data_IF_405330745147
#
_entry.id   IF_405330745147
#
_cell.length_a   1.000
_cell.length_b   1.000
_cell.length_c   1.000
_cell.angle_alpha   90.00
_cell.angle_beta   90.00
_cell.angle_gamma   90.00
#
_symmetry.space_group_name_H-M   'P 1'
#
loop_
_entity.id
_entity.type
_entity.pdbx_description
1 polymer ?
#
# COMPACT_ATOMS: atom_id res chain seq x y z
N UNK A 1 13.94 -18.33 -52.02
CA UNK A 1 12.45 -18.30 -51.75
C UNK A 1 12.11 -18.05 -50.71
N UNK A 2 11.64 -17.13 -49.69
CA UNK A 2 11.29 -17.10 -48.64
C UNK A 2 9.76 -16.39 -48.84
N UNK A 3 8.87 -17.08 -48.36
CA UNK A 3 7.33 -16.78 -48.27
C UNK A 3 6.92 -16.56 -47.39
N UNK A 4 6.46 -15.16 -46.34
CA UNK A 4 5.37 -14.85 -45.89
C UNK A 4 4.71 -13.70 -46.31
N UNK A 5 3.55 -13.64 -46.24
CA UNK A 5 2.32 -14.31 -45.28
C UNK A 5 1.22 -14.55 -45.49
N UNK A 6 0.16 -14.72 -44.79
CA UNK A 6 -0.64 -14.39 -43.50
C UNK A 6 -1.55 -15.05 -43.56
N UNK A 7 -1.98 -15.81 -42.27
CA UNK A 7 -2.65 -16.54 -41.84
C UNK A 7 -3.66 -15.59 -40.70
N UNK A 8 -4.87 -15.82 -40.74
CA UNK A 8 -6.12 -15.42 -40.22
C UNK A 8 -5.85 -16.56 -38.45
N UNK A 9 -6.37 -15.82 -37.64
CA UNK A 9 -7.09 -16.32 -36.49
C UNK A 9 -6.68 -16.57 -35.29
N UNK A 10 -7.26 -16.06 -34.09
CA UNK A 10 -7.40 -16.06 -32.66
C UNK A 10 -6.19 -15.35 -32.07
N UNK A 11 -7.10 -13.93 -31.78
CA UNK A 11 -6.82 -13.33 -30.65
C UNK A 11 -7.61 -13.66 -29.38
N UNK A 12 -7.23 -14.91 -28.61
CA UNK A 12 -7.70 -15.00 -26.85
C UNK A 12 -7.32 -13.87 -26.34
N UNK A 13 -8.19 -13.44 -26.08
CA UNK A 13 -7.94 -12.30 -25.17
C UNK A 13 -7.18 -12.92 -23.80
N UNK A 14 -5.96 -12.57 -23.80
CA UNK A 14 -5.31 -13.13 -22.46
C UNK A 14 -5.19 -11.73 -21.46
N UNK A 15 -6.23 -11.68 -20.50
CA UNK A 15 -6.85 -11.12 -19.41
C UNK A 15 -5.17 -11.27 -18.96
N UNK A 16 -4.04 -10.45 -19.11
CA UNK A 16 -3.21 -10.40 -17.72
C UNK A 16 -3.72 -9.84 -16.29
N UNK A 17 -3.35 -10.46 -15.52
CA UNK A 17 -3.73 -10.49 -14.26
C UNK A 17 -2.72 -9.12 -13.68
N UNK A 18 -3.08 -8.24 -13.52
CA UNK A 18 -2.47 -6.97 -13.05
C UNK A 18 -1.88 -8.01 -12.15
N UNK A 19 -0.37 -7.23 -11.87
CA UNK A 19 0.33 -7.29 -10.68
C UNK A 19 0.29 -6.34 -9.77
N UNK A 20 -0.96 -6.55 -8.92
CA UNK A 20 -0.96 -6.40 -7.71
C UNK A 20 0.06 -6.61 -6.77
N UNK A 21 0.59 -6.03 -6.29
CA UNK A 21 1.47 -5.99 -4.96
C UNK A 21 1.14 -6.40 -4.00
N UNK A 22 0.80 -8.04 -3.76
CA UNK A 22 0.28 -8.09 -2.24
C UNK A 22 1.35 -8.48 -1.48
N UNK A 23 0.69 -7.46 -0.21
CA UNK A 23 1.33 -8.19 0.75
C UNK A 23 1.14 -9.50 1.76
N UNK A 24 0.87 -10.29 1.21
CA UNK A 24 0.55 -11.57 1.24
C UNK A 24 1.78 -12.45 2.17
N UNK A 25 2.99 -11.82 0.93
CA UNK A 25 4.40 -12.49 1.68
C UNK A 25 5.05 -12.61 2.89
N UNK A 26 4.45 -11.63 3.77
CA UNK A 26 4.71 -10.85 5.00
C UNK A 26 4.79 -11.78 6.20
N UNK A 27 5.07 -12.16 7.12
CA UNK A 27 4.35 -12.72 8.27
C UNK A 27 3.70 -11.79 8.96
N UNK A 28 2.76 -11.91 10.04
CA UNK A 28 2.47 -10.84 10.77
C UNK A 28 3.20 -10.14 11.45
N UNK A 29 4.01 -10.88 12.65
CA UNK A 29 5.07 -9.91 13.13
C UNK A 29 6.73 -9.14 12.04
N UNK A 30 6.91 -9.82 11.08
CA UNK A 30 7.13 -8.61 10.33
C UNK A 30 6.71 -7.42 9.96
N UNK A 31 5.35 -7.96 9.53
CA UNK A 31 4.39 -6.54 9.03
C UNK A 31 4.52 -5.56 10.39
N UNK A 32 4.40 -6.35 11.76
CA UNK A 32 4.06 -5.37 12.91
C UNK A 32 5.01 -4.49 13.11
N UNK A 33 6.48 -5.22 12.93
CA UNK A 33 7.36 -4.70 13.04
C UNK A 33 7.87 -3.48 12.45
N UNK A 34 8.00 -3.29 10.91
CA UNK A 34 7.39 -2.84 10.07
C UNK A 34 6.15 -1.39 10.06
N UNK A 35 5.16 -1.75 10.65
CA UNK A 35 4.33 -0.51 10.86
C UNK A 35 4.77 0.24 11.59
N UNK A 36 5.06 -0.54 12.55
CA UNK A 36 5.52 0.27 13.90
C UNK A 36 6.67 1.38 13.82
N UNK A 37 7.31 1.29 12.61
CA UNK A 37 8.37 2.31 12.31
C UNK A 37 7.57 3.48 11.81
N UNK A 38 6.43 3.22 11.29
CA UNK A 38 5.80 4.61 10.40
C UNK A 38 5.47 5.62 11.37
N UNK A 39 6.23 5.85 12.86
CA UNK A 39 5.36 6.53 13.85
C UNK A 39 6.57 6.72 14.45
N UNK A 40 6.30 7.87 15.28
CA UNK A 40 7.35 8.14 17.07
C UNK A 40 6.92 6.65 18.02
N UNK A 41 7.84 5.81 18.53
CA UNK A 41 7.52 4.74 19.31
C UNK A 41 6.72 5.08 20.41
N UNK A 42 6.48 6.49 20.79
CA UNK A 42 5.73 6.91 21.80
C UNK A 42 4.17 6.91 21.51
N UNK A 43 4.06 6.63 20.02
CA UNK A 43 2.58 6.67 19.35
C UNK A 43 2.18 5.28 18.82
N UNK A 44 3.33 4.56 18.14
CA UNK A 44 3.31 3.62 17.13
C UNK A 44 2.80 1.98 18.21
N UNK A 45 4.11 1.83 19.25
CA UNK A 45 4.07 1.09 20.33
C UNK A 45 2.33 0.95 21.35
N UNK A 46 1.19 1.68 21.26
CA UNK A 46 0.21 1.82 21.71
C UNK A 46 -1.20 2.27 20.32
N UNK A 47 -0.52 2.20 19.59
CA UNK A 47 -1.49 2.43 17.91
C UNK A 47 -1.68 0.81 17.71
N UNK A 48 -3.42 1.00 16.92
CA UNK A 48 -3.31 -0.40 16.14
C UNK A 48 -2.67 -0.71 15.37
N UNK A 49 -2.88 -2.02 15.28
CA UNK A 49 -1.72 -2.14 13.54
C UNK A 49 -2.99 -3.16 12.89
N UNK A 50 -2.99 -2.61 11.70
CA UNK A 50 -4.48 -3.11 10.86
C UNK A 50 -3.10 -3.54 9.43
N UNK A 51 -4.03 -4.36 8.34
CA UNK A 51 -3.42 -5.05 7.42
C UNK A 51 -4.52 -4.93 6.32
N UNK A 52 -4.33 -3.65 5.07
CA UNK A 52 -5.14 -3.46 4.19
C UNK A 52 -5.09 -4.25 3.03
N UNK A 53 -5.33 -5.74 2.49
CA UNK A 53 -5.44 -6.15 1.45
C UNK A 53 -6.45 -5.78 0.14
N UNK A 54 -5.76 -4.68 -1.23
CA UNK A 54 -6.87 -3.99 -1.83
C UNK A 54 -7.60 -5.06 -3.12
N UNK A 55 -6.80 -6.21 -2.66
CA UNK A 55 -7.51 -7.41 -4.04
C UNK A 55 -8.66 -7.64 -3.50
N UNK A 56 -8.58 -8.16 -1.94
CA UNK A 56 -9.56 -8.54 -1.39
C UNK A 56 -10.54 -7.32 -1.09
N UNK A 57 -10.31 -6.49 -0.76
CA UNK A 57 -11.11 -5.20 -0.61
C UNK A 57 -11.27 -5.18 1.12
N UNK A 58 -10.34 -6.10 2.13
CA UNK A 58 -10.84 -6.10 3.32
C UNK A 58 -9.32 -5.38 3.87
N UNK A 59 -10.05 -5.22 5.27
CA UNK A 59 -8.92 -4.47 6.80
C UNK A 59 -8.80 -5.60 7.32
N UNK A 60 -7.65 -6.00 8.15
CA UNK A 60 -7.46 -7.39 9.10
C UNK A 60 -6.34 -6.31 9.96
N UNK A 61 -7.47 -6.60 11.32
CA UNK A 61 -6.47 -6.36 12.46
C UNK A 61 -5.58 -7.25 12.95
N UNK A 62 -4.52 -6.60 13.44
CA UNK A 62 -3.51 -7.31 13.95
C UNK A 62 -3.04 -7.93 15.69
N UNK A 63 -3.22 -6.18 15.58
CA UNK A 63 -2.84 -6.15 17.00
C UNK A 63 -4.25 -4.76 17.65
N UNK A 64 -4.85 -4.70 18.62
CA UNK A 64 -5.71 -3.76 19.15
C UNK A 64 -5.17 -2.47 19.77
N UNK A 65 -5.58 -1.30 19.26
CA UNK A 65 -4.63 -0.20 19.63
C UNK A 65 -5.12 0.86 21.44
N UNK A 66 -4.83 1.55 21.74
CA UNK A 66 -5.15 2.36 23.17
C UNK A 66 -5.22 4.04 22.60
N UNK A 67 -4.92 4.24 22.04
CA UNK A 67 -4.11 5.53 21.88
C UNK A 67 -4.84 6.48 20.45
N UNK A 68 -6.33 5.86 19.72
CA UNK A 68 -6.67 6.08 18.70
C UNK A 68 -5.65 6.47 17.51
N UNK A 69 -4.94 5.77 17.11
CA UNK A 69 -4.25 5.44 16.23
C UNK A 69 -3.98 4.37 15.42
N UNK A 70 -3.96 4.32 14.25
CA UNK A 70 -3.53 3.43 13.26
C UNK A 70 -2.58 2.81 12.98
N UNK A 71 -1.09 2.41 13.08
CA UNK A 71 -0.49 1.93 11.94
C UNK A 71 -0.63 0.72 10.81
N UNK A 72 -0.26 1.06 9.65
CA UNK A 72 -0.20 0.13 8.60
C UNK A 72 0.91 0.03 7.57
N UNK A 73 1.23 -0.65 6.41
CA UNK A 73 1.84 -0.35 5.63
C UNK A 73 1.37 -0.02 3.76
N UNK A 74 1.56 1.07 3.25
CA UNK A 74 0.91 1.16 1.97
C UNK A 74 1.25 -0.26 1.33
N UNK A 75 -0.13 -0.44 1.15
CA UNK A 75 -0.09 -2.05 -0.08
C UNK A 75 0.09 -1.19 -1.44
N UNK A 76 1.07 -0.73 -1.82
CA UNK A 76 1.25 -0.22 -3.21
C UNK A 76 2.89 -0.73 -3.75
N UNK A 77 3.19 -1.51 -3.20
CA UNK A 77 4.56 -2.11 -3.63
C UNK A 77 5.96 -1.78 -2.88
N UNK A 78 5.74 -0.41 -1.97
CA UNK A 78 6.85 0.34 -1.24
C UNK A 78 7.40 0.22 -0.10
N UNK A 79 6.45 -0.84 0.65
CA UNK A 79 6.43 -1.36 1.71
C UNK A 79 6.74 0.22 2.81
N UNK A 80 6.22 0.97 2.45
CA UNK A 80 6.21 2.57 3.45
C UNK A 80 5.03 2.60 4.55
N UNK A 81 5.56 2.47 5.86
CA UNK A 81 4.87 2.18 6.94
C UNK A 81 4.36 3.96 7.12
N UNK A 82 3.08 3.68 7.52
CA UNK A 82 2.54 4.93 8.10
C UNK A 82 1.52 4.98 9.48
N UNK A 83 0.89 6.15 10.10
CA UNK A 83 0.59 5.98 11.04
C UNK A 83 -0.66 6.94 11.35
N UNK A 84 -1.86 6.84 10.80
CA UNK A 84 -3.05 7.78 10.85
C UNK A 84 -3.87 8.27 12.33
N UNK A 85 -4.40 9.16 12.49
CA UNK A 85 -5.78 9.28 13.09
C UNK A 85 -7.08 8.26 12.82
N UNK A 86 -8.04 8.50 13.57
CA UNK A 86 -9.21 7.61 13.15
C UNK A 86 -9.64 8.59 11.63
N UNK A 87 -9.18 9.70 11.98
CA UNK A 87 -9.74 10.03 10.55
C UNK A 87 -8.83 10.00 8.76
N UNK A 88 -7.75 9.55 9.41
CA UNK A 88 -6.58 9.41 8.51
C UNK A 88 -6.97 8.26 8.02
N UNK A 89 -7.19 7.34 8.98
CA UNK A 89 -7.15 5.88 9.22
C UNK A 89 -8.30 5.78 7.94
N UNK A 90 -9.28 6.03 8.43
CA UNK A 90 -10.53 5.77 8.02
C UNK A 90 -10.40 6.40 6.02
N UNK A 91 -9.64 7.61 5.73
CA UNK A 91 -9.42 8.02 4.75
C UNK A 91 -8.60 6.63 3.82
N UNK A 92 -7.56 6.58 4.60
CA UNK A 92 -6.37 5.13 3.84
C UNK A 92 -7.12 4.15 3.76
N UNK A 93 -8.07 3.40 4.33
CA UNK A 93 -8.92 2.28 4.63
C UNK A 93 -10.21 2.72 3.28
N UNK A 94 -10.49 3.42 3.22
CA UNK A 94 -11.57 3.77 2.33
C UNK A 94 -10.64 3.57 0.90
N UNK A 95 -9.60 4.34 0.36
CA UNK A 95 -8.32 4.52 -0.66
C UNK A 95 -8.31 2.94 -0.68
N UNK A 96 -7.79 2.23 -0.39
CA UNK A 96 -7.00 1.06 -0.75
C UNK A 96 -7.98 -0.39 -0.57
N UNK A 97 -9.31 0.47 0.00
CA UNK A 97 -10.26 -0.56 -0.29
C UNK A 97 -11.56 -0.71 -1.62
N UNK A 98 -11.10 0.32 -1.95
CA UNK A 98 -11.88 0.99 -3.31
C UNK A 98 -13.22 1.39 -2.88
N UNK A 99 -13.34 2.07 -1.91
CA UNK A 99 -14.51 2.90 -1.70
C UNK A 99 -14.74 4.58 -2.77
N UNK A 100 -16.03 4.67 -3.03
CA UNK A 100 -16.61 5.75 -4.03
C UNK A 100 -16.24 6.86 -3.22
N UNK A 101 -16.23 7.30 -1.85
CA UNK A 101 -15.53 8.15 -1.42
C UNK A 101 -15.14 7.82 0.27
N UNK A 102 -14.04 8.61 0.48
CA UNK A 102 -13.42 8.37 2.20
C UNK A 102 -14.79 8.99 3.40
N UNK A 103 -15.17 7.88 4.27
CA UNK A 103 -16.13 8.38 5.33
C UNK A 103 -15.62 9.28 6.24
N UNK A 104 -14.92 9.76 6.36
CA UNK A 104 -14.43 10.90 7.44
C UNK A 104 -14.79 12.09 6.88
N UNK A 105 -15.25 13.08 7.89
CA UNK A 105 -15.82 14.55 7.40
C UNK A 105 -14.90 15.69 7.99
N UNK A 106 -14.03 14.94 8.76
CA UNK A 106 -12.81 16.25 9.16
C UNK A 106 -11.74 15.65 8.86
N UNK A 107 -10.39 16.55 8.25
CA UNK A 107 -9.07 16.73 8.37
C UNK A 107 -8.80 15.30 9.38
N UNK A 108 -7.80 14.21 8.84
CA UNK A 108 -6.75 13.75 9.68
C UNK A 108 -5.43 14.10 10.02
N UNK A 109 -4.59 13.33 11.08
CA UNK A 109 -3.28 13.50 10.91
C UNK A 109 -2.57 12.26 10.88
N UNK A 110 -1.34 11.93 9.74
CA UNK A 110 -0.62 10.68 9.56
C UNK A 110 1.02 11.10 9.61
N UNK A 111 1.27 10.26 10.45
CA UNK A 111 2.40 10.10 10.84
C UNK A 111 3.45 8.91 9.22
N UNK A 112 4.20 9.51 8.52
CA UNK A 112 4.89 8.91 7.84
C UNK A 112 6.50 9.06 7.81
N UNK A 113 6.53 8.60 9.04
CA UNK A 113 8.16 8.72 9.58
C UNK A 113 9.36 8.09 9.18
N UNK A 114 9.07 7.23 7.91
CA UNK A 114 10.43 6.74 7.35
C UNK A 114 10.74 7.58 5.81
N UNK A 115 9.65 9.09 5.97
CA UNK A 115 9.66 9.29 4.37
C UNK A 115 9.36 9.18 3.20
N UNK A 116 9.34 9.38 2.08
CA UNK A 116 8.91 9.02 0.90
C UNK A 116 10.39 8.13 -0.07
N UNK A 117 10.16 7.55 -0.81
CA UNK A 117 11.23 6.96 -1.61
C UNK A 117 10.97 7.43 -2.57
N UNK A 118 12.23 7.91 -3.73
CA UNK A 118 12.41 8.33 -4.70
C UNK A 118 13.59 7.32 -5.50
N UNK A 119 13.67 7.86 -7.29
CA UNK A 119 15.00 7.00 -8.20
C UNK A 119 15.27 8.19 -8.86
N UNK A 120 16.75 7.92 -9.03
CA UNK A 120 17.35 8.71 -9.59
C UNK A 120 17.99 8.44 -10.60
N UNK A 121 18.37 8.77 -12.16
CA UNK A 121 18.93 8.44 -13.05
C UNK A 121 20.38 9.09 -13.38
N UNK A 122 21.36 8.16 -13.91
CA UNK A 122 22.83 8.48 -13.52
C UNK A 122 22.87 9.94 -13.74
N UNK A 123 22.19 11.03 -14.30
CA UNK A 123 22.22 12.23 -14.71
C UNK A 123 21.45 12.82 -13.71
N UNK A 124 21.09 12.42 -12.52
CA UNK A 124 20.38 13.52 -11.63
C UNK A 124 18.88 13.67 -11.83
N UNK A 125 18.18 12.96 -13.19
CA UNK A 125 16.85 12.99 -12.93
C UNK A 125 16.12 12.14 -12.06
N UNK A 126 14.62 13.11 -11.48
CA UNK A 126 14.09 12.20 -10.64
C UNK A 126 13.00 11.40 -11.38
N UNK A 127 13.53 9.90 -11.22
CA UNK A 127 12.31 8.68 -12.06
C UNK A 127 11.00 8.40 -10.70
N UNK A 128 10.08 8.05 -11.39
CA UNK A 128 9.28 7.15 -10.20
C UNK A 128 9.65 5.82 -10.44
N UNK A 129 10.01 5.22 -11.59
CA UNK A 129 10.54 3.73 -11.49
C UNK A 129 11.95 3.62 -11.45
N UNK A 130 12.74 2.43 -10.66
CA UNK A 130 13.86 1.84 -10.95
C UNK A 130 14.15 1.73 -12.76
N UNK A 131 14.99 2.57 -12.64
CA UNK A 131 15.95 2.28 -13.72
C UNK A 131 17.16 1.03 -14.07
#
# INVERSE_FOLDING_TARGET
MSCNPALCSALFGALLPSLGCAQGGTSNAQFIKLAESGAPPAISAKAAIARIDPQKKTVTELRAGSNGFTCSVLPDGTDAPYCGDKHAWAWFAAAFTGQPKPPNTEPGVSYMMQGGVHYETANGDIVMEKA
#
